data_IF_655125861102
#
_entry.id   IF_655125861102
#
_cell.length_a   1.000
_cell.length_b   1.000
_cell.length_c   1.000
_cell.angle_alpha   90.00
_cell.angle_beta   90.00
_cell.angle_gamma   90.00
#
_symmetry.space_group_name_H-M   'P 1'
#
loop_
_entity.id
_entity.type
_entity.pdbx_description
1 polymer ?
#
# COMPACT_ATOMS: atom_id res chain seq x y z
N UNK A 1 -13.75 -13.74 -15.07
CA UNK A 1 -12.82 -13.30 -14.75
C UNK A 1 -12.46 -14.39 -13.58
N UNK A 2 -11.69 -15.32 -13.64
CA UNK A 2 -11.58 -16.33 -12.17
C UNK A 2 -10.30 -15.66 -11.28
N UNK A 3 -10.88 -15.18 -10.64
CA UNK A 3 -10.18 -14.78 -9.11
C UNK A 3 -10.04 -15.88 -8.29
N UNK A 4 -8.73 -16.27 -8.53
CA UNK A 4 -8.32 -17.30 -7.56
C UNK A 4 -8.03 -16.34 -6.04
N UNK A 5 -8.57 -17.08 -5.02
CA UNK A 5 -8.42 -16.12 -3.65
C UNK A 5 -7.77 -17.20 -2.79
N UNK A 6 -6.46 -17.27 -2.16
CA UNK A 6 -5.99 -17.54 -1.25
C UNK A 6 -5.61 -16.63 0.14
N UNK A 7 -5.44 -17.77 0.73
CA UNK A 7 -5.10 -17.25 2.32
C UNK A 7 -4.00 -15.86 2.41
N UNK A 8 -3.45 -15.93 1.42
CA UNK A 8 -2.40 -15.32 1.11
C UNK A 8 -2.37 -14.11 0.57
N UNK A 9 -3.51 -13.99 -0.16
CA UNK A 9 -3.99 -12.33 -0.74
C UNK A 9 -4.45 -11.19 -0.08
N UNK A 10 -3.83 -11.29 1.20
CA UNK A 10 -4.77 -10.09 2.18
C UNK A 10 -4.00 -10.26 3.47
N UNK A 11 -2.70 -10.42 3.61
CA UNK A 11 -1.91 -10.72 5.13
C UNK A 11 -1.55 -9.21 5.68
N UNK A 12 -1.38 -8.57 4.65
CA UNK A 12 -0.87 -6.82 5.28
C UNK A 12 -2.28 -6.15 5.69
N UNK A 13 -3.18 -6.86 5.69
CA UNK A 13 -4.54 -6.21 6.35
C UNK A 13 -4.57 -6.15 8.10
N UNK A 14 -3.70 -7.03 8.79
CA UNK A 14 -3.41 -6.63 10.07
C UNK A 14 -3.32 -5.18 10.58
N UNK A 15 -2.18 -5.25 10.00
CA UNK A 15 -1.15 -4.16 9.88
C UNK A 15 -1.97 -2.68 9.27
N UNK A 16 -2.16 -2.93 7.93
CA UNK A 16 -2.86 -1.90 7.23
C UNK A 16 -3.91 -1.33 8.51
N UNK A 17 -5.00 -2.14 8.91
CA UNK A 17 -5.94 -1.85 9.83
C UNK A 17 -5.58 -0.82 11.23
N UNK A 18 -4.28 -1.31 11.85
CA UNK A 18 -3.76 -0.69 12.83
C UNK A 18 -2.92 0.50 12.43
N UNK A 19 -2.42 0.83 11.12
CA UNK A 19 -1.77 1.80 11.05
C UNK A 19 -3.33 2.84 10.28
N UNK A 20 -4.18 2.41 9.95
CA UNK A 20 -5.27 3.30 9.44
C UNK A 20 -5.96 4.35 10.91
N UNK A 21 -6.13 3.36 11.98
CA UNK A 21 -6.56 3.73 13.31
C UNK A 21 -5.80 4.85 13.85
N UNK A 22 -4.10 4.58 13.70
CA UNK A 22 -3.70 5.41 14.09
C UNK A 22 -3.04 6.95 13.34
N UNK A 23 -3.34 7.00 12.49
CA UNK A 23 -3.01 7.93 11.15
C UNK A 23 -3.84 8.81 10.59
N UNK A 24 -4.07 9.76 10.81
CA UNK A 24 -5.08 11.11 9.95
C UNK A 24 -4.81 11.82 8.49
N UNK A 25 -3.85 11.65 8.10
CA UNK A 25 -3.05 11.93 6.90
C UNK A 25 -3.98 11.02 5.73
N UNK A 26 -3.17 12.06 4.43
CA UNK A 26 -4.11 10.75 3.11
C UNK A 26 -3.69 9.63 3.11
N UNK A 27 -4.47 8.57 2.14
CA UNK A 27 -3.60 7.61 2.10
C UNK A 27 -3.53 7.34 0.66
N UNK A 28 -2.69 6.54 0.29
CA UNK A 28 -2.21 6.32 -1.14
C UNK A 28 -2.54 4.36 -1.18
N UNK A 29 -3.05 3.79 -1.97
CA UNK A 29 -3.11 2.47 -2.41
C UNK A 29 -2.18 2.13 -3.96
N UNK A 30 -1.28 1.44 -3.66
CA UNK A 30 -0.35 1.29 -5.40
C UNK A 30 -0.41 -0.23 -5.26
N UNK A 31 -1.66 -0.75 -6.51
CA UNK A 31 -1.95 -1.96 -6.16
C UNK A 31 -3.55 -1.33 -5.77
N UNK A 32 -4.69 -2.10 -6.84
CA UNK A 32 -5.89 -2.13 -6.34
C UNK A 32 -6.16 -3.86 -5.86
N UNK A 33 -7.21 -3.64 -4.56
CA UNK A 33 -7.75 -5.03 -4.59
C UNK A 33 -8.58 -5.26 -3.87
N UNK A 34 -9.10 -6.46 -4.15
CA UNK A 34 -10.93 -6.96 -3.71
C UNK A 34 -10.97 -6.57 -1.91
N UNK A 35 -9.59 -6.55 -1.35
CA UNK A 35 -9.49 -6.15 0.20
C UNK A 35 -8.97 -5.25 0.50
N UNK A 36 -7.92 -4.74 0.02
CA UNK A 36 -7.74 -3.49 0.64
C UNK A 36 -8.63 -2.16 -0.18
N UNK A 37 -8.82 -2.21 -1.42
CA UNK A 37 -9.62 -0.90 -1.89
C UNK A 37 -11.28 -0.82 -1.06
N UNK A 38 -11.56 -1.81 -1.22
CA UNK A 38 -13.04 -1.74 0.09
C UNK A 38 -12.68 -1.21 1.25
N UNK A 39 -12.16 -1.67 2.18
CA UNK A 39 -11.26 -1.54 3.31
C UNK A 39 -11.10 -0.10 3.12
N UNK A 40 -10.41 0.14 2.33
CA UNK A 40 -9.59 1.78 2.83
C UNK A 40 -10.83 2.88 2.59
N UNK A 41 -11.53 2.49 0.85
CA UNK A 41 -12.55 3.34 0.95
C UNK A 41 -13.71 3.24 2.24
N UNK A 42 -14.20 2.55 2.40
CA UNK A 42 -15.27 2.88 3.63
C UNK A 42 -14.30 3.06 5.52
N UNK A 43 -12.85 3.06 5.32
CA UNK A 43 -12.49 3.40 6.67
C UNK A 43 -12.19 5.18 6.30
N UNK A 44 -12.17 5.68 5.48
CA UNK A 44 -12.06 7.26 4.53
C UNK A 44 -13.52 7.85 5.10
N UNK A 45 -14.04 6.81 4.73
CA UNK A 45 -15.72 7.51 4.34
C UNK A 45 -16.46 8.72 5.33
N UNK A 46 -16.39 8.37 7.09
CA UNK A 46 -17.09 9.44 7.41
C UNK A 46 -15.92 10.81 7.62
N UNK A 47 -15.06 10.44 7.73
CA UNK A 47 -14.01 11.62 7.88
C UNK A 47 -13.59 12.28 6.53
N UNK A 48 -14.10 12.03 5.29
CA UNK A 48 -13.99 12.07 3.93
C UNK A 48 -12.38 12.12 3.48
N UNK A 49 -11.34 11.34 4.20
CA UNK A 49 -9.70 11.29 4.60
C UNK A 49 -9.91 10.94 3.25
N UNK A 50 -8.78 11.96 2.50
CA UNK A 50 -7.86 11.86 1.10
C UNK A 50 -7.82 10.41 0.75
N UNK A 51 -8.20 9.67 -0.26
CA UNK A 51 -7.73 8.28 -0.66
C UNK A 51 -7.47 8.43 -2.22
N UNK A 52 -6.38 8.10 -2.64
CA UNK A 52 -5.70 7.69 -3.70
C UNK A 52 -5.56 6.40 -3.79
N UNK A 53 -5.93 5.28 -4.77
CA UNK A 53 -5.76 4.32 -5.78
C UNK A 53 -5.27 4.41 -7.12
N UNK A 54 -4.02 3.70 -6.85
CA UNK A 54 -3.35 3.87 -8.38
C UNK A 54 -3.13 2.52 -8.58
N UNK A 55 -4.06 2.06 -9.80
CA UNK A 55 -3.94 0.93 -10.79
C UNK A 55 -3.39 0.35 -12.28
N UNK A 56 -2.60 -0.19 -12.48
CA UNK A 56 -1.57 -0.72 -14.19
C UNK A 56 -2.87 -1.41 -14.69
N UNK A 57 -3.54 -2.24 -14.43
CA UNK A 57 -4.30 -3.39 -15.57
C UNK A 57 -5.56 -2.65 -15.67
N UNK A 58 -5.98 -2.41 -16.14
CA UNK A 58 -7.49 -2.19 -16.63
C UNK A 58 -8.99 -3.54 -15.70
N UNK A 59 -8.06 -4.04 -16.30
CA UNK A 59 -9.69 -5.30 -15.54
C UNK A 59 -9.53 -5.33 -14.00
N UNK A 60 -8.53 -4.47 -13.15
CA UNK A 60 -9.10 -4.38 -11.88
C UNK A 60 -9.44 -3.10 -11.73
N UNK A 61 -8.75 -2.00 -12.69
CA UNK A 61 -9.28 -0.76 -12.67
C UNK A 61 -11.40 -0.85 -12.45
N UNK A 62 -11.50 -1.37 -13.75
CA UNK A 62 -12.84 -1.71 -13.81
C UNK A 62 -13.45 -2.02 -12.95
N UNK A 63 -13.11 -3.07 -12.22
CA UNK A 63 -13.59 -3.42 -10.88
C UNK A 63 -14.14 -2.32 -9.96
N UNK A 64 -12.85 -1.53 -9.40
CA UNK A 64 -12.52 -0.94 -8.29
C UNK A 64 -13.22 0.69 -8.59
N UNK A 65 -13.98 0.44 -9.84
CA UNK A 65 -14.30 2.17 -10.52
C UNK A 65 -15.10 2.56 -9.24
N UNK A 66 -16.31 1.47 -9.36
CA UNK A 66 -17.11 2.14 -8.22
C UNK A 66 -16.95 2.33 -7.00
N UNK A 67 -15.59 2.45 -6.46
CA UNK A 67 -15.75 3.51 -5.51
C UNK A 67 -15.37 4.66 -5.48
N UNK A 68 -15.16 5.04 -6.83
CA UNK A 68 -14.67 6.62 -7.22
C UNK A 68 -15.40 7.56 -6.29
N UNK A 69 -15.55 8.33 -6.05
CA UNK A 69 -16.07 9.65 -5.29
C UNK A 69 -15.49 10.71 -4.66
N UNK A 70 -16.06 11.85 -3.74
CA UNK A 70 -15.34 12.84 -3.89
C UNK A 70 -13.30 13.24 -2.77
N UNK A 71 -13.61 11.93 -2.54
CA UNK A 71 -12.42 11.57 -1.38
C UNK A 71 -11.98 10.72 -1.74
N UNK A 72 -12.23 10.08 -2.84
CA UNK A 72 -11.53 8.59 -2.85
C UNK A 72 -11.32 8.66 -5.02
N UNK A 73 -9.87 9.10 -4.97
CA UNK A 73 -9.61 8.89 -6.52
C UNK A 73 -9.08 7.92 -6.93
N UNK A 74 -9.19 7.27 -7.94
CA UNK A 74 -8.57 5.81 -8.74
C UNK A 74 -8.17 6.88 -9.84
N UNK A 75 -6.80 6.29 -10.29
CA UNK A 75 -6.59 6.56 -11.35
C UNK A 75 -5.54 5.16 -11.90
N UNK A 76 -5.46 5.39 -13.54
CA UNK A 76 -4.49 4.33 -14.38
C UNK A 76 -3.18 5.11 -13.81
N UNK A 77 -2.48 6.46 -13.86
CA UNK A 77 -1.54 7.47 -14.33
C UNK A 77 -0.62 7.63 -12.86
N UNK A 78 0.50 7.34 -12.86
CA UNK A 78 1.07 7.25 -11.70
C UNK A 78 1.61 8.36 -11.69
N UNK A 79 1.79 9.53 -12.95
CA UNK A 79 2.37 11.11 -12.88
C UNK A 79 0.92 12.27 -11.98
N UNK A 80 -0.30 11.43 -12.09
CA UNK A 80 -1.24 12.47 -11.67
C UNK A 80 -1.39 12.03 -10.02
N UNK A 81 -0.31 11.21 -9.48
CA UNK A 81 -0.47 11.30 -8.42
C UNK A 81 0.71 12.49 -7.70
N UNK A 82 0.04 13.36 -6.58
CA UNK A 82 0.80 14.73 -6.33
C UNK A 82 2.00 14.33 -5.58
N UNK A 83 3.19 14.74 -5.45
CA UNK A 83 3.64 15.27 -4.92
C UNK A 83 3.65 15.53 -2.89
N UNK A 84 2.60 15.07 -2.81
CA UNK A 84 1.99 15.19 -1.38
C UNK A 84 2.67 14.51 0.02
N UNK A 85 2.97 15.01 1.22
CA UNK A 85 3.04 13.74 1.96
C UNK A 85 1.96 12.92 2.40
N UNK A 86 2.29 11.63 2.50
CA UNK A 86 1.57 10.48 2.67
C UNK A 86 1.18 9.85 4.08
N UNK A 87 0.15 9.78 5.02
CA UNK A 87 0.12 9.43 6.38
C UNK A 87 1.00 7.74 6.16
N UNK A 88 -0.31 7.25 5.11
CA UNK A 88 0.25 5.57 4.72
C UNK A 88 0.31 5.23 3.56
N UNK A 89 1.08 4.74 2.76
CA UNK A 89 1.33 4.08 1.70
C UNK A 89 0.95 2.78 1.89
N UNK A 90 0.04 1.81 1.17
CA UNK A 90 -0.03 0.46 0.79
C UNK A 90 0.94 0.44 -0.53
N UNK A 91 2.11 -0.58 -0.73
CA UNK A 91 2.39 -1.11 -2.07
C UNK A 91 2.08 -3.04 -1.97
N UNK A 92 1.07 -3.14 -3.24
CA UNK A 92 0.39 -4.31 -3.43
C UNK A 92 0.91 -4.21 -5.45
N UNK A 93 1.31 -3.24 -5.59
CA UNK A 93 1.10 -3.48 -7.23
C UNK A 93 1.50 -4.34 -7.84
N UNK A 94 2.17 -3.93 -9.88
CA UNK A 94 2.55 -4.98 -10.10
C UNK A 94 4.53 -5.33 -9.76
N UNK A 95 4.93 -6.60 -9.63
CA UNK A 95 6.23 -6.57 -9.54
C UNK A 95 7.02 -5.59 -10.01
N UNK A 96 7.20 -5.28 -11.06
CA UNK A 96 8.54 -5.02 -11.84
C UNK A 96 8.16 -3.67 -11.69
N UNK A 97 7.03 -2.40 -11.13
CA UNK A 97 7.01 -1.63 -11.20
C UNK A 97 7.12 -0.74 -9.25
N UNK A 98 7.24 -1.57 -8.42
CA UNK A 98 7.21 -1.82 -7.37
C UNK A 98 8.55 -1.06 -6.52
N UNK A 99 9.86 -1.45 -6.98
CA UNK A 99 10.86 -0.84 -6.62
C UNK A 99 11.29 1.17 -6.81
N UNK A 100 10.99 1.00 -7.82
CA UNK A 100 11.00 2.29 -8.36
C UNK A 100 9.76 3.42 -7.99
N UNK A 101 8.57 2.88 -7.89
CA UNK A 101 7.67 3.20 -7.44
C UNK A 101 8.04 4.02 -5.83
N UNK A 102 8.51 2.69 -5.35
CA UNK A 102 8.58 3.01 -3.72
C UNK A 102 10.12 4.30 -3.47
N UNK A 103 10.82 4.19 -4.22
CA UNK A 103 11.81 4.87 -4.71
C UNK A 103 11.15 6.50 -4.27
N UNK A 104 10.36 7.03 -5.34
CA UNK A 104 9.62 7.82 -5.74
C UNK A 104 9.04 8.95 -4.20
N UNK A 105 8.86 7.82 -3.45
CA UNK A 105 7.80 8.13 -1.72
C UNK A 105 8.70 7.96 -0.85
N UNK A 106 10.24 7.54 -0.63
CA UNK A 106 10.77 7.28 0.52
C UNK A 106 11.16 8.58 1.50
N UNK A 107 10.98 9.45 0.86
CA UNK A 107 10.37 10.78 1.94
C UNK A 107 8.84 11.57 2.31
N UNK A 108 8.43 10.57 1.49
CA UNK A 108 6.91 11.34 1.20
C UNK A 108 6.24 10.58 2.15
N UNK A 109 6.24 9.52 2.84
CA UNK A 109 5.37 9.05 3.53
C UNK A 109 5.68 8.52 5.18
N UNK A 110 4.81 8.62 5.82
CA UNK A 110 4.62 8.23 7.32
C UNK A 110 5.24 6.63 7.65
N UNK A 111 4.25 6.08 6.91
CA UNK A 111 4.20 4.27 6.89
C UNK A 111 4.07 3.95 5.12
N UNK A 112 4.92 3.25 5.32
CA UNK A 112 4.99 2.27 3.59
C UNK A 112 4.81 1.06 3.81
N UNK A 113 3.57 0.22 3.39
CA UNK A 113 3.36 -1.00 4.24
C UNK A 113 3.98 -1.98 3.01
N UNK A 114 4.73 -2.31 2.46
CA UNK A 114 5.15 -3.36 1.58
C UNK A 114 4.48 -5.37 1.29
N UNK A 115 3.64 -5.40 0.99
CA UNK A 115 3.02 -6.95 0.75
C UNK A 115 3.94 -7.74 0.02
N UNK A 116 4.14 -8.96 0.15
CA UNK A 116 4.54 -10.20 -0.55
C UNK A 116 6.15 -9.64 0.00
N UNK A 117 6.70 -9.01 1.47
CA UNK A 117 7.96 -8.71 1.46
C UNK A 117 9.08 -9.97 2.11
N UNK A 118 8.55 -11.60 1.93
CA UNK A 118 9.26 -12.47 1.77
C UNK A 118 10.60 -12.62 1.14
N UNK A 119 11.82 -13.07 1.54
CA UNK A 119 13.35 -12.97 0.92
C UNK A 119 13.01 -14.21 -0.11
N UNK A 120 12.20 -15.02 -0.45
CA UNK A 120 11.70 -15.83 -1.49
C UNK A 120 11.39 -14.68 -2.77
N UNK A 121 10.54 -13.67 -2.18
CA UNK A 121 10.68 -13.26 -3.32
C UNK A 121 11.55 -11.73 -4.11
N UNK A 122 12.95 -11.46 -3.28
CA UNK A 122 13.51 -10.60 -3.25
C UNK A 122 13.83 -10.38 -4.74
N UNK A 123 14.52 -11.79 -5.15
CA UNK A 123 14.37 -11.62 -6.94
C UNK A 123 13.85 -10.71 -7.70
N UNK A 124 12.23 -10.44 -6.65
CA UNK A 124 11.32 -10.03 -8.01
C UNK A 124 10.94 -8.76 -7.70
N UNK A 125 10.41 -8.41 -6.40
CA UNK A 125 10.45 -7.35 -5.88
C UNK A 125 12.25 -6.08 -5.51
N UNK A 126 13.02 -7.12 -5.22
CA UNK A 126 14.22 -5.91 -4.76
C UNK A 126 14.27 -5.09 -3.55
N UNK A 127 13.48 -5.78 -2.54
CA UNK A 127 13.08 -5.37 -1.48
C UNK A 127 14.60 -4.95 -0.76
N UNK A 128 15.09 -5.65 -0.17
CA UNK A 128 16.62 -5.49 0.12
C UNK A 128 17.73 -4.71 -0.42
N UNK A 129 17.04 -3.90 -1.91
CA UNK A 129 17.82 -2.80 -2.05
C UNK A 129 16.94 -1.15 -1.93
N UNK A 130 15.45 -1.77 -1.19
CA UNK A 130 14.83 -0.74 -0.56
C UNK A 130 15.12 -0.67 0.79
N UNK A 131 15.12 -1.79 1.43
CA UNK A 131 15.28 -1.44 3.18
C UNK A 131 16.35 -0.59 3.17
N UNK A 132 17.27 -0.08 2.99
CA UNK A 132 18.86 0.72 3.27
C UNK A 132 18.39 2.24 3.27
N UNK A 133 17.24 2.69 2.24
CA UNK A 133 16.74 3.71 2.13
C UNK A 133 15.96 4.54 3.40
N UNK A 134 15.47 3.37 4.27
CA UNK A 134 14.80 3.69 5.41
C UNK A 134 15.03 3.17 6.73
N UNK A 135 15.01 4.58 7.58
CA UNK A 135 15.31 4.28 8.86
C UNK A 135 14.97 3.62 9.98
N UNK A 136 13.63 3.38 9.73
CA UNK A 136 12.45 2.38 10.38
C UNK A 136 12.20 1.09 9.54
N UNK A 137 12.75 -0.05 10.16
CA UNK A 137 12.32 -1.11 9.63
C UNK A 137 11.32 -2.17 10.54
N UNK A 138 10.25 -2.74 10.33
CA UNK A 138 9.61 -3.55 11.31
C UNK A 138 8.82 -5.11 10.43
N UNK A 139 9.48 -6.16 9.94
CA UNK A 139 8.78 -7.54 9.81
C UNK A 139 7.33 -7.62 10.58
N UNK A 140 6.58 -8.24 9.79
CA UNK A 140 5.26 -9.18 10.20
C UNK A 140 5.31 -10.44 9.40
N UNK A 141 5.59 -11.33 10.45
CA UNK A 141 5.77 -12.53 9.98
C UNK A 141 4.91 -14.15 10.61
N UNK A 142 3.97 -13.45 11.27
CA UNK A 142 3.03 -13.97 11.95
C UNK A 142 1.96 -15.11 10.56
N UNK A 143 1.46 -14.49 9.71
CA UNK A 143 1.00 -14.87 8.71
C UNK A 143 1.57 -14.66 7.44
N UNK A 144 2.20 -15.46 6.33
CA UNK A 144 2.51 -15.48 5.26
C UNK A 144 2.10 -15.52 3.88
N UNK A 145 1.89 -14.57 2.61
CA UNK A 145 3.33 -14.38 2.60
C UNK A 145 3.72 -12.40 3.79
N UNK A 146 4.96 -12.77 4.39
CA UNK A 146 5.27 -11.25 5.21
C UNK A 146 4.88 -10.06 4.77
N UNK A 147 4.30 -9.18 5.64
CA UNK A 147 4.41 -8.13 5.03
C UNK A 147 5.16 -7.41 6.19
N UNK A 148 6.08 -5.78 5.49
CA UNK A 148 6.76 -5.48 5.91
C UNK A 148 6.66 -4.15 6.18
N UNK A 149 6.84 -3.19 7.48
CA UNK A 149 6.28 -1.18 7.00
C UNK A 149 7.88 -0.70 7.25
N UNK A 150 7.70 0.33 6.38
CA UNK A 150 8.96 1.12 6.58
C UNK A 150 8.63 2.42 6.52
N UNK A 151 9.65 3.45 7.38
CA UNK A 151 9.83 4.82 7.85
C UNK A 151 10.70 5.43 7.54
N UNK A 152 11.15 7.07 7.58
CA UNK A 152 12.04 7.39 8.01
C UNK A 152 11.61 8.90 8.59
N UNK A 153 10.43 8.62 9.68
CA UNK A 153 9.73 9.86 10.14
C UNK A 153 8.80 9.26 11.17
N UNK A 154 8.95 8.29 11.29
CA UNK A 154 8.16 7.42 12.37
C UNK A 154 8.66 6.31 12.79
N UNK A 155 9.32 6.01 14.27
CA UNK A 155 9.75 4.83 15.23
C UNK A 155 8.76 3.77 15.36
N UNK A 156 8.41 2.43 14.07
CA UNK A 156 7.85 1.81 14.45
C UNK A 156 7.75 0.41 15.47
N UNK A 157 8.32 0.52 17.02
CA UNK A 157 8.28 -0.19 17.43
C UNK A 157 6.99 -0.46 18.46
N UNK A 158 6.48 0.06 18.02
CA UNK A 158 5.02 0.10 18.92
C UNK A 158 3.89 -0.63 17.75
N UNK A 159 3.85 -0.82 16.62
CA UNK A 159 3.23 -1.52 15.73
C UNK A 159 3.08 -3.31 16.05
#
# INVERSE_FOLDING_TARGET
>A
MNLKFGKETATYLPILMKLVSMADGPILELGTGIFSTPYLHWACFETKRKLVSYEEKQSYFEMVKQYICDYHMICMDLDKIDGEHWSIILVDQYPASRKETIKKFVNSADYIVLHDSDEKYDEIYQYSEIYPLFKYRRDFDKVLPRTTVVSNFKNLSNL
#
